data_IF_009834874186
#
_entry.id   IF_009834874186
#
_cell.length_a   1.000
_cell.length_b   1.000
_cell.length_c   1.000
_cell.angle_alpha   90.00
_cell.angle_beta   90.00
_cell.angle_gamma   90.00
#
_symmetry.space_group_name_H-M   'P 1'
#
loop_
_entity.id
_entity.type
_entity.pdbx_description
1 polymer ?
#
# COMPACT_ATOMS: atom_id res chain seq x y z
N UNK A 1 -9.65 12.22 12.04
CA UNK A 1 -8.99 12.09 10.61
C UNK A 1 -8.10 11.13 10.94
N UNK A 2 -9.03 10.16 10.23
CA UNK A 2 -8.43 8.60 10.63
C UNK A 2 -6.98 8.56 9.47
N UNK A 3 -5.60 8.00 10.01
CA UNK A 3 -5.04 7.38 9.05
C UNK A 3 -5.32 5.84 9.04
N UNK A 4 -5.19 5.39 7.81
CA UNK A 4 -5.02 3.43 7.96
C UNK A 4 -3.81 3.29 7.12
N UNK A 5 -3.08 2.64 8.12
CA UNK A 5 -2.10 1.99 7.39
C UNK A 5 -1.84 0.82 7.73
N UNK A 6 -1.53 -0.14 7.31
CA UNK A 6 -1.55 -1.92 8.01
C UNK A 6 -0.70 -2.61 7.49
N UNK A 7 0.51 -2.68 8.70
CA UNK A 7 1.15 -4.14 8.82
C UNK A 7 2.40 -4.53 8.55
N UNK A 8 2.50 -5.17 9.20
CA UNK A 8 4.27 -6.13 9.42
C UNK A 8 3.40 -7.72 9.36
N UNK A 9 3.37 -8.33 8.59
CA UNK A 9 3.62 -9.72 8.29
C UNK A 9 4.34 -10.89 9.50
N UNK A 10 3.87 -10.91 10.54
CA UNK A 10 5.11 -12.44 11.20
C UNK A 10 4.88 -13.72 10.36
N UNK A 11 5.79 -13.95 9.52
CA UNK A 11 4.89 -15.73 9.17
C UNK A 11 5.94 -16.54 10.08
N UNK A 12 5.36 -17.60 10.58
CA UNK A 12 5.58 -18.35 11.79
C UNK A 12 6.47 -19.60 9.87
N UNK A 13 6.89 -19.85 9.42
CA UNK A 13 7.48 -20.81 8.66
C UNK A 13 8.19 -22.31 9.67
N UNK A 14 7.50 -22.64 10.94
CA UNK A 14 7.44 -23.68 11.47
C UNK A 14 7.04 -24.58 11.19
N UNK A 15 8.02 -25.71 10.05
CA UNK A 15 8.17 -27.01 9.55
C UNK A 15 7.72 -28.10 11.02
N UNK A 16 7.88 -27.60 12.45
CA UNK A 16 8.04 -28.37 13.39
C UNK A 16 6.73 -27.79 14.46
N UNK A 17 5.88 -28.85 15.02
CA UNK A 17 4.79 -28.73 15.99
C UNK A 17 5.09 -28.63 16.97
N UNK A 18 6.18 -28.78 17.34
CA UNK A 18 6.88 -29.13 18.54
C UNK A 18 7.53 -27.69 19.34
N UNK A 19 7.64 -26.87 18.40
CA UNK A 19 8.65 -25.63 18.81
C UNK A 19 7.48 -24.39 18.84
N UNK A 20 7.50 -23.53 20.27
CA UNK A 20 6.94 -22.28 20.39
C UNK A 20 7.51 -21.17 20.44
N UNK A 21 7.20 -20.14 19.84
CA UNK A 21 7.17 -18.61 19.86
C UNK A 21 7.38 -18.69 22.03
N UNK A 22 8.76 -18.28 22.30
CA UNK A 22 8.72 -18.49 23.47
C UNK A 22 9.96 -17.09 24.03
N UNK A 23 9.85 -16.02 25.10
CA UNK A 23 10.68 -15.40 25.71
C UNK A 23 10.94 -16.13 26.67
N UNK A 24 11.91 -17.04 27.00
CA UNK A 24 12.66 -17.78 28.17
C UNK A 24 13.48 -16.87 28.87
N UNK A 25 12.08 -16.51 30.60
CA UNK A 25 12.66 -15.30 30.92
C UNK A 25 13.55 -16.25 31.99
N UNK A 26 14.81 -15.20 32.47
CA UNK A 26 15.38 -16.03 33.24
C UNK A 26 15.90 -15.57 34.79
N UNK A 27 15.08 -15.20 36.24
CA UNK A 27 14.91 -14.56 37.21
C UNK A 27 16.15 -13.30 36.84
N UNK A 28 16.97 -13.77 36.59
CA UNK A 28 18.20 -12.69 36.24
C UNK A 28 18.24 -11.79 34.63
N UNK A 29 17.33 -11.82 33.95
CA UNK A 29 17.76 -11.44 32.38
C UNK A 29 16.14 -11.19 32.17
N UNK A 30 15.45 -9.88 31.91
CA UNK A 30 14.59 -9.43 32.05
C UNK A 30 14.23 -8.45 30.41
N UNK A 31 15.28 -8.65 29.66
CA UNK A 31 15.47 -8.37 28.39
C UNK A 31 15.88 -9.34 27.70
N UNK A 32 15.17 -10.78 27.14
CA UNK A 32 15.63 -11.68 26.17
C UNK A 32 14.61 -11.65 25.16
N UNK A 33 15.47 -11.87 24.04
CA UNK A 33 15.21 -11.58 22.48
C UNK A 33 13.88 -12.56 22.23
N UNK A 34 12.75 -12.57 21.51
CA UNK A 34 11.70 -13.62 21.42
C UNK A 34 12.66 -14.60 20.57
N UNK A 35 12.24 -16.17 21.17
CA UNK A 35 12.91 -17.19 20.04
C UNK A 35 12.15 -18.24 19.91
N UNK A 36 12.39 -19.19 19.10
CA UNK A 36 12.17 -20.65 19.00
C UNK A 36 12.45 -21.51 20.20
N UNK A 37 11.96 -22.41 21.01
CA UNK A 37 12.31 -22.98 22.11
C UNK A 37 10.74 -24.50 22.14
N UNK A 38 11.12 -25.39 22.52
CA UNK A 38 10.48 -26.60 23.23
C UNK A 38 9.14 -25.90 24.06
N UNK A 39 7.98 -26.45 23.59
CA UNK A 39 6.53 -25.91 24.19
C UNK A 39 6.88 -26.33 25.44
N UNK A 40 6.80 -26.25 26.54
CA UNK A 40 6.86 -26.66 27.82
C UNK A 40 5.32 -26.86 28.15
N UNK A 41 4.54 -26.01 28.38
CA UNK A 41 3.09 -25.74 29.05
C UNK A 41 2.96 -25.14 30.54
N UNK A 42 4.08 -24.99 30.47
CA UNK A 42 3.77 -23.77 32.22
C UNK A 42 3.18 -22.62 31.40
N UNK A 43 2.20 -21.91 32.62
CA UNK A 43 1.24 -20.64 32.43
C UNK A 43 2.19 -19.40 31.88
N UNK A 44 2.03 -19.09 30.75
CA UNK A 44 2.32 -17.74 30.26
C UNK A 44 3.17 -18.28 28.46
N UNK A 45 2.59 -16.94 27.99
CA UNK A 45 4.16 -16.28 26.76
C UNK A 45 4.10 -17.95 25.76
N UNK A 46 3.56 -18.52 25.74
CA UNK A 46 3.54 -19.70 24.60
C UNK A 46 2.59 -19.46 23.64
N UNK A 47 3.42 -19.26 22.13
CA UNK A 47 2.34 -18.54 21.06
C UNK A 47 2.84 -20.70 20.40
N UNK A 48 1.65 -21.25 20.33
CA UNK A 48 1.60 -22.34 19.83
C UNK A 48 0.98 -22.57 18.51
N UNK A 49 1.47 -23.04 17.38
CA UNK A 49 0.80 -22.87 15.80
C UNK A 49 0.01 -24.62 15.61
N UNK A 50 -1.22 -24.38 16.03
CA UNK A 50 -2.11 -25.80 15.82
C UNK A 50 -1.88 -25.95 14.30
N UNK A 51 -1.35 -25.36 13.26
CA UNK A 51 -1.34 -26.22 11.46
C UNK A 51 -2.63 -25.36 10.65
N UNK A 52 -3.04 -24.10 11.02
CA UNK A 52 -3.90 -23.85 10.01
C UNK A 52 -3.28 -22.55 9.52
N UNK A 53 -3.45 -21.98 8.45
CA UNK A 53 -3.32 -20.95 7.07
C UNK A 53 -3.85 -19.60 7.63
N UNK A 54 -3.37 -19.46 8.88
CA UNK A 54 -3.73 -18.53 10.10
C UNK A 54 -2.28 -17.40 10.36
N UNK A 55 -2.51 -16.24 9.76
CA UNK A 55 -1.27 -15.79 10.16
C UNK A 55 -1.49 -14.77 11.83
N UNK A 56 -0.34 -14.62 12.75
CA UNK A 56 -0.61 -13.64 13.50
C UNK A 56 -0.62 -11.99 13.06
N UNK A 57 -1.84 -11.53 13.03
CA UNK A 57 -2.46 -9.96 12.75
C UNK A 57 -3.18 -9.62 13.76
N UNK A 58 -2.82 -8.20 14.18
CA UNK A 58 -3.92 -7.33 14.96
C UNK A 58 -4.54 -6.23 13.89
N UNK A 59 -6.10 -6.35 14.00
CA UNK A 59 -6.89 -5.25 13.65
C UNK A 59 -6.82 -4.12 14.44
N UNK A 60 -5.97 -3.34 14.31
CA UNK A 60 -5.88 -1.69 15.10
C UNK A 60 -6.54 -0.93 14.70
N UNK A 61 -7.23 0.00 15.24
CA UNK A 61 -7.64 1.51 14.35
C UNK A 61 -6.81 2.16 15.68
N UNK A 62 -6.84 3.59 15.06
CA UNK A 62 -5.71 4.67 15.84
C UNK A 62 -6.87 5.03 17.14
N UNK A 63 -7.84 4.23 17.44
CA UNK A 63 -8.44 4.60 18.83
C UNK A 63 -8.63 3.13 19.83
N UNK A 64 -7.69 1.99 19.06
CA UNK A 64 -7.56 0.50 19.88
C UNK A 64 -5.87 0.19 19.41
N UNK A 65 -5.07 0.91 20.25
CA UNK A 65 -3.35 0.20 19.68
C UNK A 65 -3.19 -0.76 20.44
N UNK A 66 -4.36 -1.24 21.78
CA UNK A 66 -3.48 -2.35 22.83
C UNK A 66 -4.57 -3.98 22.39
N UNK A 67 -5.69 -3.88 21.16
CA UNK A 67 -5.70 -5.25 20.61
C UNK A 67 -5.08 -6.11 20.76
N UNK A 68 -5.58 -7.17 21.05
CA UNK A 68 -4.98 -8.37 21.39
C UNK A 68 -4.71 -9.19 20.09
N UNK A 69 -3.49 -9.48 19.77
CA UNK A 69 -3.19 -9.87 18.02
C UNK A 69 -3.84 -12.05 18.00
N UNK A 70 -4.42 -11.61 17.27
CA UNK A 70 -5.19 -12.75 17.19
C UNK A 70 -4.88 -13.78 16.13
N UNK A 71 -4.66 -14.22 15.72
CA UNK A 71 -4.70 -15.58 14.53
C UNK A 71 -5.65 -14.96 13.45
N UNK A 72 -5.42 -14.32 11.67
CA UNK A 72 -6.34 -14.32 11.19
C UNK A 72 -6.40 -15.16 9.75
N UNK A 73 -6.98 -15.26 9.01
CA UNK A 73 -7.09 -15.93 7.79
C UNK A 73 -5.15 -15.51 7.15
N UNK A 74 -4.12 -16.09 6.50
CA UNK A 74 -3.36 -15.67 6.04
C UNK A 74 -3.35 -15.28 4.51
N UNK A 75 -3.55 -14.05 3.95
CA UNK A 75 -4.35 -13.20 3.46
C UNK A 75 -3.24 -13.46 2.01
N UNK A 76 -1.86 -13.78 2.23
CA UNK A 76 -0.90 -14.55 1.19
C UNK A 76 -0.39 -13.22 0.64
N UNK A 77 -0.18 -11.85 1.66
CA UNK A 77 0.70 -10.77 1.21
C UNK A 77 1.86 -10.66 1.52
N UNK A 78 2.89 -11.83 1.99
CA UNK A 78 3.79 -10.72 2.08
C UNK A 78 4.54 -10.99 0.69
N UNK A 79 4.41 -9.48 0.11
CA UNK A 79 4.31 -9.13 -0.69
C UNK A 79 3.50 -8.59 -1.81
N UNK A 80 3.42 -7.18 -1.32
CA UNK A 80 2.89 -5.89 -2.17
C UNK A 80 3.92 -5.33 -2.73
N UNK A 81 4.18 -6.37 -3.78
CA UNK A 81 5.64 -5.48 -4.62
C UNK A 81 4.81 -4.39 -5.78
N UNK A 82 5.27 -3.58 -5.95
CA UNK A 82 5.07 -2.17 -6.41
C UNK A 82 5.97 -2.65 -7.99
N UNK A 83 5.39 -2.99 -9.15
CA UNK A 83 6.53 -3.59 -10.63
C UNK A 83 6.20 -2.71 -11.33
N UNK A 84 7.52 -2.67 -12.21
CA UNK A 84 7.14 -2.09 -13.22
C UNK A 84 7.57 -2.42 -14.36
N UNK A 85 6.59 -2.28 -15.35
CA UNK A 85 6.22 -2.73 -16.70
C UNK A 85 7.53 -2.75 -17.94
N UNK A 86 8.06 -1.47 -17.88
CA UNK A 86 9.46 -1.48 -18.67
C UNK A 86 10.79 -1.52 -18.42
N UNK A 87 10.36 -2.39 -17.26
CA UNK A 87 11.70 -3.72 -16.68
C UNK A 87 11.34 -5.23 -16.97
N UNK A 88 10.37 -5.62 -18.43
CA UNK A 88 9.59 -6.66 -17.95
C UNK A 88 8.96 -7.28 -17.36
N UNK A 89 8.33 -6.38 -16.23
CA UNK A 89 7.76 -7.08 -15.25
C UNK A 89 8.42 -7.88 -14.11
N UNK A 90 10.31 -7.53 -14.05
CA UNK A 90 10.76 -8.21 -13.23
C UNK A 90 11.97 -7.20 -11.91
N UNK A 91 11.27 -5.64 -12.39
CA UNK A 91 11.64 -4.92 -11.65
C UNK A 91 11.07 -4.55 -10.57
N UNK A 92 10.85 -4.58 -9.63
CA UNK A 92 10.20 -4.07 -8.36
C UNK A 92 10.95 -2.84 -7.59
N UNK A 93 10.11 -1.84 -6.97
CA UNK A 93 10.43 -0.92 -6.31
C UNK A 93 11.20 -1.50 -4.81
N UNK A 94 12.22 -1.50 -4.29
CA UNK A 94 13.37 -2.12 -3.50
C UNK A 94 13.44 -1.18 -2.44
N UNK A 95 13.89 -1.31 -0.64
CA UNK A 95 14.27 -0.24 0.01
C UNK A 95 16.11 -1.58 0.48
N UNK A 96 16.75 -0.79 -0.03
CA UNK A 96 17.54 -1.86 0.53
C UNK A 96 18.14 -1.79 2.05
N UNK A 97 17.70 -3.20 2.78
CA UNK A 97 18.68 -3.13 4.32
C UNK A 97 20.17 -3.13 4.39
N UNK A 98 20.86 -3.21 3.65
CA UNK A 98 22.43 -3.09 4.34
C UNK A 98 22.82 -2.18 3.48
N UNK A 99 23.19 -1.03 3.76
CA UNK A 99 24.31 -0.03 3.92
C UNK A 99 23.53 0.89 3.35
N UNK A 100 24.25 2.41 3.30
CA UNK A 100 23.41 3.63 2.70
C UNK A 100 22.23 3.18 1.93
N UNK A 101 20.45 3.79 2.66
CA UNK A 101 19.46 3.46 2.57
C UNK A 101 18.93 3.88 1.09
N UNK A 102 19.06 2.55 0.15
CA UNK A 102 19.27 2.68 -1.30
C UNK A 102 18.27 2.30 -1.56
N UNK A 103 16.87 3.14 -1.87
CA UNK A 103 15.76 3.30 -2.00
C UNK A 103 15.81 3.26 -3.88
N UNK A 104 14.87 2.30 -4.56
CA UNK A 104 15.72 1.81 -5.96
C UNK A 104 14.73 0.83 -6.09
N UNK A 105 15.54 0.23 -7.25
CA UNK A 105 15.08 -1.10 -8.15
C UNK A 105 15.55 -2.13 -7.87
N UNK A 106 14.97 -3.46 -7.77
CA UNK A 106 15.44 -4.86 -7.58
C UNK A 106 14.70 -5.68 -8.55
N UNK A 107 15.53 -6.93 -8.60
CA UNK A 107 14.24 -8.39 -9.09
C UNK A 107 13.51 -8.40 -7.93
N UNK A 108 11.71 -8.43 -8.81
CA UNK A 108 11.02 -8.96 -7.96
C UNK A 108 11.32 -10.49 -7.28
N UNK A 109 11.42 -10.07 -5.80
CA UNK A 109 11.28 -11.81 -5.54
C UNK A 109 10.17 -12.29 -4.44
N UNK A 110 9.37 -12.10 -4.15
CA UNK A 110 8.14 -12.29 -3.76
C UNK A 110 8.45 -12.33 -2.18
N UNK A 111 9.14 -11.77 -1.73
CA UNK A 111 9.04 -12.55 -0.14
C UNK A 111 8.90 -11.53 1.10
N UNK A 112 8.30 -10.45 0.27
CA UNK A 112 8.00 -9.27 1.13
C UNK A 112 9.03 -8.18 1.58
N UNK A 113 9.42 -8.29 3.08
CA UNK A 113 10.37 -7.58 3.34
C UNK A 113 10.55 -6.07 2.81
N UNK A 114 11.69 -5.87 2.19
CA UNK A 114 12.42 -4.50 1.67
C UNK A 114 11.23 -4.21 -0.01
N UNK A 115 10.90 -5.02 -0.55
CA UNK A 115 9.58 -4.74 -1.54
C UNK A 115 8.41 -4.68 -1.02
N UNK A 116 7.60 -4.76 0.13
CA UNK A 116 6.63 -4.41 0.75
C UNK A 116 6.33 -2.88 0.23
N UNK A 117 5.22 -2.79 -0.65
CA UNK A 117 4.89 -0.97 -0.42
C UNK A 117 2.82 -1.33 -0.69
N UNK A 118 2.64 -0.67 0.31
CA UNK A 118 0.90 -0.09 0.13
C UNK A 118 0.77 1.17 -0.31
N UNK A 119 -0.70 1.32 -0.48
CA UNK A 119 -1.27 2.61 -0.91
C UNK A 119 -1.89 2.59 0.07
N UNK A 120 -1.55 3.76 1.23
CA UNK A 120 -2.60 4.13 1.76
C UNK A 120 -3.61 5.14 1.51
N UNK A 121 -4.98 5.04 2.47
CA UNK A 121 -6.14 5.67 2.19
C UNK A 121 -5.87 7.66 2.02
N UNK A 122 -4.90 7.69 2.66
CA UNK A 122 -4.09 9.30 2.74
C UNK A 122 -3.94 9.61 1.39
N UNK A 123 -3.13 8.31 0.22
CA UNK A 123 -2.13 8.76 -0.78
C UNK A 123 -1.16 8.57 -0.38
N UNK A 124 -0.21 7.71 0.67
CA UNK A 124 0.94 7.63 1.10
C UNK A 124 1.31 6.41 0.43
N UNK A 125 2.11 6.12 -0.59
CA UNK A 125 2.83 4.93 -0.66
C UNK A 125 4.03 4.71 0.61
N UNK A 126 3.70 3.40 1.28
CA UNK A 126 3.84 3.10 2.55
C UNK A 126 4.67 1.87 2.91
N UNK A 127 5.78 1.49 3.45
CA UNK A 127 5.95 0.46 4.58
C UNK A 127 6.42 0.94 5.80
N UNK A 128 5.83 0.41 6.41
CA UNK A 128 5.73 0.59 7.88
C UNK A 128 5.66 2.28 8.67
N UNK A 129 6.55 3.06 9.12
CA UNK A 129 6.65 3.47 9.36
C UNK A 129 7.29 5.02 8.48
N UNK A 130 7.39 4.84 7.24
CA UNK A 130 8.37 5.23 5.72
C UNK A 130 7.37 5.35 4.78
N UNK A 131 7.54 6.36 4.02
CA UNK A 131 6.77 7.14 2.87
C UNK A 131 7.32 7.36 1.64
N UNK A 132 7.29 7.07 0.55
CA UNK A 132 7.69 7.39 -0.82
C UNK A 132 7.29 8.89 -0.93
N UNK A 133 8.96 9.44 -0.87
CA UNK A 133 8.35 11.02 -0.37
C UNK A 133 9.20 11.80 -1.86
N UNK A 134 8.52 12.75 -2.67
CA UNK A 134 9.06 13.55 -3.85
C UNK A 134 9.34 15.23 -3.09
N UNK A 135 10.39 15.45 -2.76
CA UNK A 135 10.59 17.02 -2.41
C UNK A 135 11.25 18.16 -3.66
N UNK A 136 11.06 17.52 -4.80
CA UNK A 136 11.47 18.57 -6.11
C UNK A 136 12.59 17.98 -7.00
N UNK A 137 13.36 17.27 -6.35
CA UNK A 137 15.19 16.35 -6.77
C UNK A 137 14.95 15.21 -7.23
N UNK A 138 15.06 14.63 -5.93
CA UNK A 138 14.71 13.00 -5.75
C UNK A 138 13.81 12.31 -5.18
N UNK A 139 13.54 11.04 -5.57
CA UNK A 139 12.50 10.40 -4.95
C UNK A 139 13.30 9.31 -4.03
N UNK A 140 13.00 9.61 -2.82
CA UNK A 140 13.09 9.11 -1.69
C UNK A 140 12.12 8.11 -0.42
N UNK A 141 12.78 7.80 0.48
CA UNK A 141 11.98 7.25 1.38
C UNK A 141 12.16 7.95 2.52
N UNK A 142 10.87 8.33 3.65
CA UNK A 142 10.99 9.70 4.26
C UNK A 142 10.25 8.60 5.55
N UNK A 143 10.24 9.43 6.98
CA UNK A 143 9.22 9.08 7.75
C UNK A 143 7.99 9.53 7.43
N UNK A 144 6.62 9.08 7.41
CA UNK A 144 5.65 8.99 6.74
C UNK A 144 4.90 10.21 8.17
N UNK A 145 4.42 11.25 7.49
CA UNK A 145 3.80 12.23 8.16
C UNK A 145 2.18 12.44 8.69
N UNK A 146 1.76 11.78 7.24
CA UNK A 146 -0.08 12.30 7.19
C UNK A 146 -0.72 13.48 7.01
N UNK A 147 0.56 14.34 6.55
CA UNK A 147 0.26 15.62 6.43
C UNK A 147 -0.06 15.90 4.33
N UNK A 148 -0.10 14.75 3.47
CA UNK A 148 -0.04 14.98 2.37
C UNK A 148 0.88 15.54 1.86
N UNK A 149 0.87 16.91 0.59
CA UNK A 149 2.47 17.15 0.37
C UNK A 149 3.13 16.36 -0.62
N UNK A 150 4.48 16.81 -0.20
CA UNK A 150 5.63 15.58 -0.89
C UNK A 150 5.12 14.32 -0.81
N UNK A 151 4.57 13.80 0.36
CA UNK A 151 3.66 12.30 0.16
C UNK A 151 2.54 11.84 -0.62
N UNK A 152 2.00 12.57 -1.11
CA UNK A 152 0.53 12.73 -1.43
C UNK A 152 0.90 11.91 -2.74
N UNK A 153 0.16 10.69 -2.90
CA UNK A 153 0.37 10.19 -4.34
C UNK A 153 -0.66 9.49 -4.88
N UNK A 154 -1.11 9.72 -6.12
CA UNK A 154 -2.46 8.31 -6.67
C UNK A 154 -2.31 7.52 -7.53
N UNK A 155 -3.10 6.61 -7.29
CA UNK A 155 -2.35 5.74 -8.54
C UNK A 155 -3.97 5.54 -9.48
N UNK A 156 -3.39 4.98 -10.62
CA UNK A 156 -4.51 4.84 -11.63
C UNK A 156 -4.34 3.18 -11.43
N UNK A 157 -4.77 2.16 -11.58
CA UNK A 157 -5.00 0.89 -11.50
C UNK A 157 -4.69 0.48 -13.16
N UNK A 158 -5.78 1.07 -13.84
CA UNK A 158 -5.90 0.79 -15.54
C UNK A 158 -5.11 1.36 -16.15
N UNK A 159 -4.35 1.99 -15.59
CA UNK A 159 -3.13 2.97 -17.12
C UNK A 159 -1.73 2.57 -16.22
N UNK A 160 -1.76 1.89 -15.04
CA UNK A 160 -0.68 1.74 -13.83
C UNK A 160 0.14 2.80 -13.56
N UNK A 161 -0.89 4.30 -14.03
CA UNK A 161 0.01 5.48 -13.41
C UNK A 161 0.01 5.98 -12.07
N UNK A 162 1.23 6.23 -11.72
CA UNK A 162 2.15 6.83 -10.26
C UNK A 162 1.85 8.15 -9.92
N UNK A 163 1.08 9.10 -9.99
CA UNK A 163 1.10 10.60 -10.47
C UNK A 163 1.32 11.23 -8.58
N UNK A 164 2.39 11.99 -8.35
CA UNK A 164 2.07 12.79 -7.20
C UNK A 164 1.95 14.11 -7.56
N UNK A 165 1.05 14.40 -6.57
CA UNK A 165 -0.14 15.15 -6.64
C UNK A 165 0.59 16.76 -6.69
N UNK A 166 1.42 16.91 -6.01
CA UNK A 166 1.76 18.12 -5.78
C UNK A 166 2.29 19.13 -7.15
N UNK A 167 3.56 17.84 -7.61
CA UNK A 167 4.24 18.47 -8.96
C UNK A 167 3.58 18.13 -9.97
N UNK A 168 2.80 17.85 -10.43
CA UNK A 168 1.84 16.72 -11.04
C UNK A 168 2.28 16.21 -12.10
N UNK A 169 3.59 15.64 -11.40
CA UNK A 169 4.45 14.38 -12.62
C UNK A 169 4.55 13.17 -11.95
N UNK A 170 4.77 12.51 -12.67
CA UNK A 170 4.74 10.28 -12.50
C UNK A 170 6.24 10.27 -12.20
N UNK A 171 6.09 9.10 -11.53
CA UNK A 171 7.15 8.37 -11.60
C UNK A 171 7.12 7.37 -12.98
N UNK A 172 8.72 7.51 -12.84
CA UNK A 172 9.33 6.72 -13.81
C UNK A 172 10.45 5.58 -13.70
N UNK A 173 10.65 4.35 -13.76
CA UNK A 173 12.15 4.17 -13.98
C UNK A 173 12.50 4.40 -15.36
N UNK A 174 14.22 4.76 -15.23
CA UNK A 174 14.95 4.82 -16.44
C UNK A 174 14.96 3.76 -17.63
N UNK A 175 15.81 3.76 -18.37
CA UNK A 175 15.68 3.06 -19.24
C UNK A 175 16.75 1.69 -19.17
N UNK A 176 17.60 1.90 -18.60
CA UNK A 176 18.72 0.65 -18.11
C UNK A 176 18.15 0.69 -16.54
N UNK A 177 17.19 0.80 -16.38
CA UNK A 177 16.56 0.42 -14.42
C UNK A 177 17.18 0.59 -13.44
N UNK A 178 18.24 1.47 -14.02
CA UNK A 178 19.29 1.74 -12.50
C UNK A 178 18.68 2.53 -11.82
N UNK A 179 17.42 3.45 -12.02
CA UNK A 179 17.13 4.46 -11.17
C UNK A 179 15.45 5.61 -11.09
N UNK A 180 14.76 5.48 -10.19
CA UNK A 180 13.91 6.26 -10.41
C UNK A 180 13.39 7.66 -10.61
N UNK A 181 13.16 8.26 -11.42
CA UNK A 181 12.93 10.00 -11.86
C UNK A 181 11.53 10.27 -11.49
N UNK A 182 11.21 11.60 -11.33
CA UNK A 182 10.02 12.21 -11.79
C UNK A 182 9.71 12.88 -12.90
N UNK A 183 9.18 12.18 -13.37
CA UNK A 183 8.85 12.90 -15.29
C UNK A 183 7.68 13.44 -15.57
N UNK A 184 7.40 14.12 -16.91
CA UNK A 184 6.00 14.53 -17.40
C UNK A 184 5.41 13.37 -17.35
N UNK A 185 3.75 13.50 -16.89
CA UNK A 185 2.92 11.74 -17.17
C UNK A 185 2.68 11.71 -18.55
N UNK A 186 3.33 10.47 -19.06
CA UNK A 186 2.98 9.73 -20.23
C UNK A 186 2.49 8.53 -20.45
N UNK A 187 1.09 8.44 -20.88
CA UNK A 187 0.42 7.17 -20.75
C UNK A 187 1.13 5.90 -21.62
N UNK A 188 1.40 6.15 -22.94
CA UNK A 188 2.43 5.40 -23.43
C UNK A 188 3.75 5.02 -23.10
N UNK A 189 4.22 6.21 -22.26
CA UNK A 189 5.99 5.26 -21.82
C UNK A 189 5.65 4.27 -20.13
N UNK A 190 5.72 2.63 -21.03
CA UNK A 190 5.95 1.48 -20.39
C UNK A 190 6.70 1.52 -18.65
N UNK A 191 7.75 2.26 -18.59
CA UNK A 191 8.59 2.60 -17.55
C UNK A 191 7.93 3.76 -16.64
N UNK A 192 6.81 4.33 -16.92
CA UNK A 192 5.74 4.83 -15.97
C UNK A 192 4.38 3.92 -15.64
N UNK A 193 4.78 3.01 -15.84
CA UNK A 193 3.48 1.37 -15.63
C UNK A 193 3.94 0.66 -14.68
N UNK A 194 3.29 0.75 -13.58
CA UNK A 194 3.43 -0.06 -11.84
C UNK A 194 2.36 -0.65 -11.97
N UNK A 195 2.31 -1.59 -11.71
CA UNK A 195 1.08 -2.82 -11.12
C UNK A 195 2.16 -2.76 -9.38
N UNK A 196 0.85 -2.45 -8.66
CA UNK A 196 0.69 -3.46 -7.48
C UNK A 196 0.04 -4.94 -7.31
N UNK A 197 0.81 -5.71 -6.82
CA UNK A 197 0.78 -6.96 -6.78
C UNK A 197 -0.51 -7.50 -6.63
N UNK A 198 -1.22 -6.38 -5.55
CA UNK A 198 -2.36 -6.65 -4.43
C UNK A 198 -2.96 -5.13 -4.32
N UNK A 199 -4.47 -4.44 -5.22
CA UNK A 199 -4.52 -3.60 -4.95
C UNK A 199 -6.42 -3.43 -4.79
N UNK A 200 -6.84 -3.09 -3.53
CA UNK A 200 -8.50 -2.98 -4.06
C UNK A 200 -9.05 -1.90 -4.25
N UNK A 201 -9.66 -1.65 -5.62
CA UNK A 201 -10.32 -0.77 -6.22
C UNK A 201 -11.19 -0.65 -5.11
N UNK A 202 -12.20 -1.15 -5.04
CA UNK A 202 -13.09 -1.23 -4.28
C UNK A 202 -13.37 -0.18 -3.21
N UNK A 203 -12.38 -0.35 -2.25
CA UNK A 203 -11.64 0.30 -1.11
C UNK A 203 -11.34 2.03 -1.79
N UNK A 204 -10.41 1.61 -2.69
CA UNK A 204 -9.50 2.76 -3.58
C UNK A 204 -10.50 3.89 -3.62
N UNK A 205 -12.07 3.16 -4.19
CA UNK A 205 -12.76 4.17 -4.49
C UNK A 205 -13.82 4.90 -3.43
N UNK A 206 -14.10 4.15 -2.32
CA UNK A 206 -14.74 4.56 -1.15
C UNK A 206 -14.03 5.77 -0.77
N UNK A 207 -12.53 5.94 -0.34
CA UNK A 207 -11.87 6.55 0.15
C UNK A 207 -11.23 7.26 -1.07
N UNK A 208 -11.75 7.70 -1.85
CA UNK A 208 -11.63 8.58 -3.20
C UNK A 208 -9.28 8.47 -3.31
N UNK A 209 -8.73 7.68 -2.92
CA UNK A 209 -7.56 7.35 -3.19
C UNK A 209 -7.03 7.27 -4.33
N UNK A 210 -7.84 7.09 -5.41
CA UNK A 210 -7.64 6.81 -6.75
C UNK A 210 -8.02 8.05 -7.61
N UNK A 211 -6.90 7.73 -8.97
CA UNK A 211 -6.52 8.95 -10.05
C UNK A 211 -7.57 8.99 -10.99
N UNK A 212 -9.06 8.56 -10.80
CA UNK A 212 -10.17 8.88 -11.93
C UNK A 212 -10.94 9.86 -11.41
N UNK A 213 -10.66 10.79 -12.91
CA UNK A 213 -11.47 12.08 -13.13
C UNK A 213 -12.81 11.35 -12.94
N UNK A 214 -13.64 10.93 -11.48
CA UNK A 214 -15.15 10.53 -12.02
C UNK A 214 -15.90 11.77 -11.19
N UNK A 215 -15.34 12.57 -10.65
CA UNK A 215 -15.36 13.71 -9.84
C UNK A 215 -16.70 14.70 -11.26
N UNK A 216 -15.79 14.79 -12.68
CA UNK A 216 -16.42 15.34 -14.08
C UNK A 216 -17.58 14.26 -14.24
N UNK A 217 -17.47 13.22 -14.13
CA UNK A 217 -18.73 12.15 -14.82
C UNK A 217 -20.33 12.50 -14.58
N UNK A 218 -19.83 12.16 -12.77
CA UNK A 218 -20.49 12.30 -11.47
C UNK A 218 -21.37 13.48 -11.84
N UNK A 219 -20.59 14.66 -11.70
CA UNK A 219 -21.15 15.97 -11.84
C UNK A 219 -21.66 16.34 -12.90
N UNK A 220 -21.11 15.92 -14.17
CA UNK A 220 -21.69 16.32 -15.12
C UNK A 220 -23.20 15.36 -15.44
N UNK A 221 -23.14 14.29 -15.05
CA UNK A 221 -24.85 13.54 -14.92
C UNK A 221 -25.51 14.01 -14.13
N UNK A 222 -24.80 14.44 -12.99
CA UNK A 222 -25.72 14.79 -11.62
C UNK A 222 -26.48 16.40 -12.69
N UNK A 223 -25.58 17.13 -13.09
CA UNK A 223 -25.82 18.63 -13.40
C UNK A 223 -27.20 18.96 -14.31
N UNK A 224 -26.44 17.43 -15.87
CA UNK A 224 -27.62 17.07 -16.75
C UNK A 224 -29.31 17.19 -15.95
N UNK A 225 -28.99 15.94 -15.02
CA UNK A 225 -30.21 15.40 -14.58
C UNK A 225 -31.10 16.63 -13.98
N UNK A 226 -30.49 17.10 -13.00
CA UNK A 226 -31.16 18.71 -12.87
C UNK A 226 -31.86 19.52 -13.57
N UNK A 227 -30.61 19.82 -14.94
CA UNK A 227 -31.32 21.02 -16.05
C UNK A 227 -32.67 20.42 -16.58
N UNK A 228 -32.42 18.73 -16.58
CA UNK A 228 -33.66 18.27 -17.63
C UNK A 228 -34.74 18.00 -16.26
N UNK A 229 -34.19 17.74 -14.89
CA UNK A 229 -35.56 17.90 -14.44
C UNK A 229 -36.44 18.91 -13.89
N UNK A 230 -35.36 20.60 -14.18
CA UNK A 230 -36.44 21.95 -14.31
C UNK A 230 -37.33 22.27 -15.52
N UNK A 231 -36.84 21.23 -16.45
CA UNK A 231 -37.99 21.78 -18.02
C UNK A 231 -39.24 20.79 -18.40
N UNK A 232 -40.76 21.31 -17.76
CA UNK A 232 -41.65 20.40 -17.75
C UNK A 232 -42.19 20.20 -19.23
N UNK A 233 -42.24 19.00 -19.81
CA UNK A 233 -43.03 18.84 -21.02
C UNK A 233 -43.82 19.98 -21.49
N UNK A 234 -44.43 20.94 -21.52
CA UNK A 234 -44.48 21.93 -21.76
C UNK A 234 -43.47 22.98 -22.66
N UNK A 235 -42.30 23.17 -21.91
CA UNK A 235 -41.24 24.00 -22.35
C UNK A 235 -40.61 23.35 -23.66
N UNK A 236 -40.24 22.03 -23.65
CA UNK A 236 -39.88 21.32 -24.81
C UNK A 236 -40.30 21.44 -25.98
N UNK A 237 -42.29 21.44 -26.28
CA UNK A 237 -42.72 21.71 -27.04
C UNK A 237 -42.07 22.81 -27.69
N UNK A 238 -42.41 23.75 -27.22
CA UNK A 238 -42.23 25.82 -27.69
C UNK A 238 -40.58 25.85 -28.33
N UNK A 239 -39.77 25.09 -28.28
CA UNK A 239 -38.48 25.26 -29.20
C UNK A 239 -38.57 24.28 -30.43
N UNK A 240 -39.42 23.52 -30.47
CA UNK A 240 -39.47 22.68 -31.72
C UNK A 240 -40.40 23.14 -32.54
N UNK A 241 -41.36 24.25 -32.51
CA UNK A 241 -42.67 24.59 -33.47
C UNK A 241 -42.17 25.96 -33.86
N UNK A 242 -40.98 26.46 -33.67
CA UNK A 242 -40.56 28.28 -34.45
C UNK A 242 -39.13 27.37 -35.54
#
# INVERSE_FOLDING_TARGET
MSSKTCYVEIRNLGNSVDRCLDCKLSPHVKQKAVGLYECHGDDGNQLRNEGAPYCVDSATTEENESKTVIPYPCHGQGGNQLRNAGGGNRQCIDYASHGTKSFGLYQCHMQGGNQYWMMSKDGEIRRDESCIDYAGQDVMVFPCHGMKGNQEWRYNPQTGRLLHVVSQRCLEMTKDGAKLEMTPCDTRNIHQHWKFKIYDVEKANQYGCHDYLVVTVAIVVHIFILIFAQWNSSDVFALITN
#
